data_IF_588150303542
#
_entry.id   IF_588150303542
#
_cell.length_a   1.000
_cell.length_b   1.000
_cell.length_c   1.000
_cell.angle_alpha   90.00
_cell.angle_beta   90.00
_cell.angle_gamma   90.00
#
_symmetry.space_group_name_H-M   'P 1'
#
loop_
_entity.id
_entity.type
_entity.pdbx_description
1 polymer ?
2 water ?
#
# COMPACT_ATOMS: atom_id res chain seq x y z
N UNK A 1 3.81 -5.54 -13.43
CA UNK A 1 4.06 -4.62 -12.31
C UNK A 1 2.82 -3.83 -11.93
N UNK A 2 2.69 -3.52 -10.64
CA UNK A 2 1.64 -2.67 -10.14
C UNK A 2 2.30 -1.43 -9.53
N UNK A 3 2.01 -0.27 -10.08
CA UNK A 3 2.53 0.99 -9.58
C UNK A 3 1.44 1.75 -8.84
N UNK A 4 1.81 2.37 -7.71
CA UNK A 4 0.89 3.25 -7.01
C UNK A 4 1.61 4.56 -6.80
N UNK A 5 1.02 5.65 -7.30
CA UNK A 5 1.60 6.98 -7.16
C UNK A 5 0.75 7.78 -6.18
N UNK A 6 1.38 8.22 -5.10
CA UNK A 6 0.81 9.21 -4.20
C UNK A 6 1.12 10.61 -4.74
N UNK A 7 0.07 11.35 -5.04
CA UNK A 7 0.20 12.68 -5.62
C UNK A 7 -0.85 13.60 -5.03
N UNK A 8 -0.64 14.91 -5.09
CA UNK A 8 -1.64 15.83 -4.55
C UNK A 8 -2.80 16.00 -5.51
N UNK A 9 -3.89 16.54 -4.98
CA UNK A 9 -5.04 16.94 -5.79
C UNK A 9 -4.68 18.10 -6.71
N UNK A 10 -5.52 18.32 -7.72
CA UNK A 10 -5.39 19.47 -8.58
C UNK A 10 -4.85 19.18 -9.98
N UNK A 11 -4.31 18.00 -10.23
CA UNK A 11 -3.76 17.70 -11.56
C UNK A 11 -4.88 17.32 -12.52
N UNK A 12 -4.79 17.81 -13.75
CA UNK A 12 -5.85 17.61 -14.71
C UNK A 12 -5.96 16.13 -15.09
N UNK A 13 -7.12 15.77 -15.63
CA UNK A 13 -7.29 14.41 -16.10
C UNK A 13 -6.32 14.10 -17.23
N UNK A 14 -6.07 15.07 -18.11
CA UNK A 14 -5.12 14.83 -19.20
C UNK A 14 -3.71 14.62 -18.65
N UNK A 15 -3.34 15.38 -17.61
CA UNK A 15 -2.01 15.19 -17.03
C UNK A 15 -1.90 13.82 -16.35
N UNK A 16 -2.96 13.38 -15.66
CA UNK A 16 -2.94 12.06 -15.07
C UNK A 16 -2.83 10.99 -16.16
N UNK A 17 -3.56 11.16 -17.27
CA UNK A 17 -3.40 10.26 -18.40
C UNK A 17 -1.98 10.30 -18.95
N UNK A 18 -1.36 11.47 -19.00
CA UNK A 18 0.02 11.54 -19.49
C UNK A 18 1.00 10.94 -18.48
N UNK A 19 0.65 10.99 -17.19
CA UNK A 19 1.50 10.33 -16.20
C UNK A 19 1.40 8.81 -16.32
N UNK A 20 0.18 8.28 -16.52
CA UNK A 20 0.00 6.84 -16.69
C UNK A 20 0.75 6.39 -17.93
N UNK A 21 0.69 7.19 -18.99
CA UNK A 21 1.41 6.86 -20.22
C UNK A 21 2.91 6.83 -19.99
N UNK A 22 3.45 7.86 -19.35
CA UNK A 22 4.90 7.95 -19.21
C UNK A 22 5.45 6.90 -18.25
N UNK A 23 4.76 6.65 -17.13
CA UNK A 23 5.22 5.65 -16.18
C UNK A 23 5.20 4.25 -16.77
N UNK A 24 4.26 3.99 -17.69
CA UNK A 24 4.25 2.69 -18.35
C UNK A 24 5.44 2.57 -19.29
N UNK A 25 5.69 3.59 -20.11
CA UNK A 25 6.89 3.58 -20.95
C UNK A 25 8.14 3.49 -20.11
N UNK A 26 8.13 4.12 -18.94
CA UNK A 26 9.29 4.11 -18.07
C UNK A 26 9.57 2.70 -17.57
N UNK A 27 8.50 1.96 -17.26
CA UNK A 27 8.63 0.62 -16.71
C UNK A 27 9.05 -0.36 -17.79
N UNK A 28 8.45 -0.25 -18.98
CA UNK A 28 8.84 -1.10 -20.12
C UNK A 28 10.34 -0.95 -20.40
N UNK A 29 10.82 0.30 -20.50
CA UNK A 29 12.23 0.51 -20.80
C UNK A 29 13.14 0.04 -19.67
N UNK A 30 12.69 0.14 -18.41
CA UNK A 30 13.60 -0.08 -17.31
C UNK A 30 13.79 -1.54 -17.01
N UNK A 31 12.70 -2.31 -16.99
CA UNK A 31 12.72 -3.70 -16.56
C UNK A 31 12.19 -4.64 -17.64
N UNK A 32 11.67 -4.12 -18.74
CA UNK A 32 11.27 -4.97 -19.86
C UNK A 32 9.96 -5.67 -19.69
N UNK A 33 9.11 -5.25 -18.76
CA UNK A 33 7.78 -5.83 -18.67
C UNK A 33 6.96 -5.39 -19.88
N UNK A 34 6.14 -6.27 -20.44
CA UNK A 34 5.25 -5.85 -21.52
C UNK A 34 4.32 -4.74 -21.04
N UNK A 35 4.14 -3.72 -21.88
CA UNK A 35 3.30 -2.58 -21.54
C UNK A 35 1.98 -3.01 -20.91
N UNK A 36 1.37 -4.06 -21.46
CA UNK A 36 0.05 -4.49 -21.02
C UNK A 36 0.07 -5.06 -19.60
N UNK A 37 1.21 -5.44 -19.08
CA UNK A 37 1.30 -5.98 -17.73
C UNK A 37 1.49 -4.88 -16.69
N UNK A 38 1.60 -3.63 -17.09
CA UNK A 38 1.78 -2.52 -16.15
C UNK A 38 0.41 -1.99 -15.76
N UNK A 39 0.07 -2.16 -14.48
CA UNK A 39 -1.15 -1.60 -13.88
C UNK A 39 -0.77 -0.45 -12.95
N UNK A 40 -1.47 0.68 -13.08
CA UNK A 40 -1.15 1.87 -12.29
C UNK A 40 -2.38 2.32 -11.51
N UNK A 41 -2.17 2.69 -10.26
CA UNK A 41 -3.20 3.40 -9.51
C UNK A 41 -2.60 4.70 -9.00
N UNK A 42 -3.28 5.80 -9.27
CA UNK A 42 -2.92 7.10 -8.74
C UNK A 42 -3.77 7.33 -7.49
N UNK A 43 -3.13 7.67 -6.38
CA UNK A 43 -3.81 7.91 -5.11
C UNK A 43 -3.66 9.39 -4.79
N UNK A 44 -4.68 10.17 -5.15
CA UNK A 44 -4.70 11.59 -4.90
C UNK A 44 -5.00 11.87 -3.44
N UNK A 45 -4.24 12.78 -2.82
CA UNK A 45 -4.47 13.12 -1.42
C UNK A 45 -4.65 14.61 -1.22
N UNK A 46 -5.60 15.02 -0.38
CA UNK A 46 -5.68 16.42 0.02
C UNK A 46 -4.46 16.81 0.84
N UNK A 47 -4.15 18.12 0.84
CA UNK A 47 -2.96 18.58 1.54
C UNK A 47 -3.03 18.23 3.02
N UNK A 48 -4.24 18.24 3.60
CA UNK A 48 -4.44 17.86 5.00
C UNK A 48 -3.90 16.47 5.32
N UNK A 49 -3.79 15.59 4.32
CA UNK A 49 -3.39 14.21 4.51
C UNK A 49 -1.92 13.95 4.19
N UNK A 50 -1.14 14.98 3.86
CA UNK A 50 0.21 14.82 3.35
C UNK A 50 1.20 15.49 4.29
N UNK A 51 2.16 14.74 4.82
CA UNK A 51 3.12 15.29 5.73
C UNK A 51 4.57 15.25 5.28
N UNK A 52 5.28 16.37 5.42
CA UNK A 52 6.70 16.47 5.13
C UNK A 52 7.38 17.19 6.29
N UNK A 53 8.35 16.52 6.90
CA UNK A 53 8.99 17.12 8.07
C UNK A 53 8.02 17.42 9.19
N UNK A 54 6.88 16.74 9.24
CA UNK A 54 5.92 16.95 10.30
C UNK A 54 4.90 18.04 10.08
N UNK A 55 4.82 18.58 8.87
CA UNK A 55 3.88 19.64 8.53
C UNK A 55 3.08 19.26 7.30
N UNK A 56 1.83 19.70 7.21
CA UNK A 56 1.04 19.40 6.00
C UNK A 56 1.52 20.21 4.81
N UNK A 57 1.83 19.51 3.72
CA UNK A 57 2.25 20.18 2.48
C UNK A 57 2.28 19.17 1.33
N UNK A 58 1.86 19.60 0.13
CA UNK A 58 1.97 18.72 -1.05
C UNK A 58 3.40 18.44 -1.48
N UNK A 59 4.37 19.20 -0.96
CA UNK A 59 5.78 19.00 -1.28
C UNK A 59 6.32 17.63 -0.85
N UNK A 60 5.57 16.87 -0.06
CA UNK A 60 6.03 15.54 0.32
C UNK A 60 5.98 14.55 -0.83
N UNK A 61 5.17 14.83 -1.84
CA UNK A 61 4.90 13.96 -2.96
C UNK A 61 5.71 14.42 -4.17
N UNK A 62 5.91 13.55 -5.17
CA UNK A 62 5.32 12.21 -5.30
C UNK A 62 6.10 11.04 -4.69
N UNK A 63 5.36 10.05 -4.20
CA UNK A 63 5.92 8.78 -3.73
C UNK A 63 5.37 7.69 -4.64
N UNK A 64 6.26 6.92 -5.24
CA UNK A 64 5.86 5.83 -6.14
C UNK A 64 6.21 4.52 -5.48
N UNK A 65 5.21 3.65 -5.31
CA UNK A 65 5.44 2.28 -4.89
C UNK A 65 5.30 1.39 -6.11
N UNK A 66 6.32 0.57 -6.36
CA UNK A 66 6.36 -0.33 -7.51
C UNK A 66 6.46 -1.75 -6.98
N UNK A 67 5.47 -2.57 -7.32
CA UNK A 67 5.40 -3.96 -6.86
C UNK A 67 5.74 -4.87 -8.03
N UNK A 68 6.80 -5.66 -7.87
CA UNK A 68 7.35 -6.52 -8.91
C UNK A 68 7.43 -7.96 -8.41
N UNK A 69 7.29 -8.92 -9.34
CA UNK A 69 7.63 -10.28 -8.95
C UNK A 69 9.13 -10.36 -8.77
N UNK A 70 9.57 -11.05 -7.72
CA UNK A 70 10.99 -11.13 -7.43
C UNK A 70 11.79 -11.64 -8.62
N UNK A 71 13.06 -11.25 -8.69
CA UNK A 71 13.93 -11.71 -9.75
C UNK A 71 14.69 -10.62 -10.48
N UNK A 72 14.25 -9.38 -10.38
CA UNK A 72 14.92 -8.32 -11.10
C UNK A 72 16.29 -8.07 -10.49
N UNK A 73 17.27 -7.73 -11.33
CA UNK A 73 18.60 -7.41 -10.84
C UNK A 73 18.62 -6.03 -10.19
N UNK A 74 19.67 -5.77 -9.41
CA UNK A 74 19.87 -4.44 -8.86
C UNK A 74 19.95 -3.39 -9.96
N UNK A 75 20.58 -3.75 -11.08
CA UNK A 75 20.70 -2.84 -12.22
C UNK A 75 19.33 -2.46 -12.78
N UNK A 76 18.46 -3.45 -12.97
CA UNK A 76 17.11 -3.16 -13.44
C UNK A 76 16.37 -2.26 -12.46
N UNK A 77 16.49 -2.54 -11.17
CA UNK A 77 15.79 -1.74 -10.17
C UNK A 77 16.31 -0.32 -10.12
N UNK A 78 17.63 -0.14 -10.24
CA UNK A 78 18.22 1.20 -10.34
C UNK A 78 17.66 1.96 -11.53
N UNK A 79 17.55 1.29 -12.68
CA UNK A 79 16.98 1.93 -13.86
C UNK A 79 15.51 2.26 -13.65
N UNK A 80 14.77 1.33 -13.04
CA UNK A 80 13.38 1.60 -12.70
C UNK A 80 13.25 2.83 -11.82
N UNK A 81 14.06 2.93 -10.76
CA UNK A 81 14.05 4.12 -9.90
C UNK A 81 14.33 5.38 -10.71
N UNK A 82 15.32 5.34 -11.60
CA UNK A 82 15.69 6.53 -12.34
C UNK A 82 14.58 6.94 -13.29
N UNK A 83 13.98 5.97 -14.00
CA UNK A 83 12.97 6.27 -15.00
C UNK A 83 11.66 6.71 -14.38
N UNK A 84 11.21 6.03 -13.32
CA UNK A 84 9.97 6.43 -12.68
C UNK A 84 10.11 7.83 -12.08
N UNK A 85 11.27 8.11 -11.49
CA UNK A 85 11.51 9.39 -10.83
C UNK A 85 11.51 10.52 -11.86
N UNK A 86 12.31 10.37 -12.93
CA UNK A 86 12.39 11.40 -13.97
C UNK A 86 11.04 11.62 -14.64
N UNK A 87 10.31 10.53 -14.92
CA UNK A 87 8.99 10.64 -15.54
C UNK A 87 8.03 11.39 -14.62
N UNK A 88 7.97 10.98 -13.35
CA UNK A 88 7.06 11.62 -12.42
C UNK A 88 7.39 13.11 -12.28
N UNK A 89 8.68 13.44 -12.15
CA UNK A 89 9.05 14.83 -11.95
C UNK A 89 8.74 15.66 -13.19
N UNK A 90 8.97 15.11 -14.38
CA UNK A 90 8.74 15.90 -15.58
C UNK A 90 7.25 16.07 -15.85
N UNK A 91 6.45 15.02 -15.67
CA UNK A 91 5.02 15.12 -15.97
C UNK A 91 4.32 15.98 -14.93
N UNK A 92 4.60 15.74 -13.66
CA UNK A 92 3.98 16.52 -12.61
C UNK A 92 4.61 17.89 -12.45
N UNK A 93 5.71 18.16 -13.15
CA UNK A 93 6.35 19.48 -13.16
C UNK A 93 6.88 19.86 -11.78
N UNK A 94 7.63 18.94 -11.16
CA UNK A 94 8.24 19.17 -9.87
C UNK A 94 9.69 18.71 -9.93
N UNK A 95 10.45 19.06 -8.89
CA UNK A 95 11.87 18.73 -8.86
C UNK A 95 12.06 17.23 -8.78
N UNK A 96 13.07 16.74 -9.51
CA UNK A 96 13.49 15.35 -9.35
C UNK A 96 13.84 15.04 -7.90
N UNK A 97 14.41 16.02 -7.20
CA UNK A 97 14.85 15.83 -5.82
C UNK A 97 13.69 15.47 -4.88
N UNK A 98 12.46 15.85 -5.23
CA UNK A 98 11.30 15.58 -4.40
C UNK A 98 10.72 14.19 -4.58
N UNK A 99 11.16 13.40 -5.56
CA UNK A 99 10.54 12.11 -5.86
C UNK A 99 11.12 11.00 -4.99
N UNK A 100 10.24 10.08 -4.58
CA UNK A 100 10.58 8.89 -3.81
C UNK A 100 10.07 7.66 -4.53
N UNK A 101 10.88 6.61 -4.58
CA UNK A 101 10.46 5.32 -5.15
C UNK A 101 10.73 4.22 -4.14
N UNK A 102 9.76 3.33 -3.97
CA UNK A 102 9.93 2.16 -3.11
C UNK A 102 9.49 0.92 -3.86
N UNK A 103 10.37 -0.07 -3.97
CA UNK A 103 10.13 -1.26 -4.75
C UNK A 103 9.88 -2.44 -3.82
N UNK A 104 8.74 -3.09 -3.99
CA UNK A 104 8.41 -4.32 -3.27
C UNK A 104 8.62 -5.51 -4.20
N UNK A 105 9.48 -6.44 -3.77
CA UNK A 105 9.67 -7.71 -4.45
C UNK A 105 8.71 -8.75 -3.88
N UNK A 106 7.99 -9.45 -4.74
CA UNK A 106 7.03 -10.47 -4.34
C UNK A 106 7.55 -11.83 -4.82
N UNK A 107 7.82 -12.79 -3.92
CA UNK A 107 8.26 -14.12 -4.37
C UNK A 107 7.18 -14.77 -5.22
N UNK A 108 7.61 -15.61 -6.16
CA UNK A 108 6.66 -16.20 -7.10
C UNK A 108 5.66 -17.13 -6.40
N UNK A 109 5.98 -17.60 -5.20
CA UNK A 109 5.02 -18.34 -4.38
C UNK A 109 3.97 -17.44 -3.73
N UNK A 110 4.16 -16.12 -3.80
CA UNK A 110 3.35 -15.14 -3.06
C UNK A 110 2.56 -14.23 -3.99
N UNK A 111 2.60 -14.51 -5.29
CA UNK A 111 1.90 -13.74 -6.30
C UNK A 111 0.84 -14.64 -6.92
N UNK A 112 -0.36 -14.11 -7.08
CA UNK A 112 -1.44 -14.88 -7.66
C UNK A 112 -2.05 -14.15 -8.83
N UNK A 113 -2.37 -14.91 -9.88
CA UNK A 113 -3.10 -14.40 -11.03
C UNK A 113 -4.13 -15.45 -11.41
N UNK A 114 -5.39 -15.07 -11.37
CA UNK A 114 -6.45 -16.00 -11.70
C UNK A 114 -6.58 -17.16 -10.76
N UNK A 115 -6.04 -17.06 -9.55
CA UNK A 115 -6.14 -18.12 -8.56
C UNK A 115 -4.97 -19.07 -8.52
N UNK A 116 -3.99 -18.90 -9.41
CA UNK A 116 -2.79 -19.71 -9.44
C UNK A 116 -1.59 -18.85 -9.07
N UNK A 117 -0.60 -19.46 -8.43
CA UNK A 117 0.60 -18.72 -8.09
C UNK A 117 1.47 -18.46 -9.33
N UNK A 118 2.28 -17.40 -9.25
CA UNK A 118 3.23 -17.12 -10.32
C UNK A 118 4.14 -18.31 -10.59
N UNK A 119 4.59 -18.98 -9.53
CA UNK A 119 5.47 -20.13 -9.74
C UNK A 119 4.75 -21.25 -10.49
N UNK A 120 3.49 -21.51 -10.10
CA UNK A 120 2.65 -22.45 -10.86
C UNK A 120 2.55 -22.06 -12.32
N UNK A 121 2.63 -20.77 -12.63
CA UNK A 121 2.43 -20.30 -14.00
C UNK A 121 3.74 -20.14 -14.77
N UNK A 122 4.88 -20.40 -14.14
CA UNK A 122 6.16 -20.27 -14.82
C UNK A 122 6.86 -18.95 -14.66
N UNK A 123 6.48 -18.16 -13.66
CA UNK A 123 7.08 -16.85 -13.47
C UNK A 123 7.75 -16.75 -12.10
N UNK B 1 -6.74 2.18 13.32
CA UNK B 1 -5.81 2.68 12.31
C UNK B 1 -4.78 1.63 11.92
N UNK B 2 -4.31 1.69 10.68
CA UNK B 2 -3.33 0.75 10.18
C UNK B 2 -2.24 1.54 9.49
N UNK B 3 -1.03 1.45 10.03
CA UNK B 3 0.10 2.24 9.53
C UNK B 3 1.08 1.29 8.85
N UNK B 4 1.40 1.57 7.60
CA UNK B 4 2.47 0.88 6.89
C UNK B 4 3.71 1.77 6.94
N UNK B 5 4.79 1.26 7.53
CA UNK B 5 5.99 2.04 7.76
C UNK B 5 7.12 1.44 6.95
N UNK B 6 7.60 2.19 5.95
CA UNK B 6 8.71 1.80 5.08
C UNK B 6 10.03 2.26 5.68
N UNK B 7 10.90 1.30 6.00
CA UNK B 7 12.22 1.47 6.59
C UNK B 7 13.28 0.82 5.72
N UNK B 8 14.53 1.28 5.79
CA UNK B 8 15.63 0.50 5.22
C UNK B 8 15.89 -0.72 6.09
N UNK B 9 16.52 -1.73 5.49
CA UNK B 9 16.83 -2.92 6.24
C UNK B 9 17.87 -2.63 7.32
N UNK B 10 17.90 -3.48 8.35
CA UNK B 10 19.00 -3.49 9.30
C UNK B 10 18.63 -3.24 10.74
N UNK B 11 17.43 -2.79 11.07
CA UNK B 11 17.14 -2.39 12.43
C UNK B 11 16.87 -3.59 13.32
N UNK B 12 17.29 -3.48 14.58
CA UNK B 12 17.16 -4.58 15.51
C UNK B 12 15.69 -4.79 15.88
N UNK B 13 15.39 -5.99 16.39
CA UNK B 13 14.06 -6.25 16.92
C UNK B 13 13.69 -5.25 18.00
N UNK B 14 14.67 -4.84 18.81
CA UNK B 14 14.44 -3.84 19.85
C UNK B 14 14.01 -2.50 19.26
N UNK B 15 14.74 -2.03 18.25
CA UNK B 15 14.39 -0.74 17.64
C UNK B 15 13.04 -0.80 16.96
N UNK B 16 12.73 -1.92 16.29
CA UNK B 16 11.41 -2.07 15.69
C UNK B 16 10.32 -2.08 16.74
N UNK B 17 10.56 -2.73 17.88
CA UNK B 17 9.56 -2.76 18.92
C UNK B 17 9.40 -1.37 19.54
N UNK B 18 10.51 -0.63 19.67
CA UNK B 18 10.40 0.76 20.12
C UNK B 18 9.60 1.60 19.14
N UNK B 19 9.81 1.40 17.84
CA UNK B 19 9.04 2.14 16.84
C UNK B 19 7.57 1.74 16.88
N UNK B 20 7.29 0.45 17.03
CA UNK B 20 5.91 0.01 17.12
C UNK B 20 5.22 0.65 18.32
N UNK B 21 5.91 0.71 19.46
CA UNK B 21 5.31 1.30 20.66
C UNK B 21 5.10 2.81 20.47
N UNK B 22 6.14 3.51 20.01
CA UNK B 22 6.03 4.97 19.89
C UNK B 22 4.99 5.41 18.87
N UNK B 23 4.91 4.72 17.73
CA UNK B 23 3.92 5.09 16.72
C UNK B 23 2.51 4.75 17.18
N UNK B 24 2.36 3.71 17.99
CA UNK B 24 1.06 3.43 18.56
C UNK B 24 0.65 4.50 19.55
N UNK B 25 1.55 4.99 20.37
CA UNK B 25 1.22 6.05 21.32
C UNK B 25 1.00 7.33 20.58
N UNK B 26 1.78 7.55 19.54
CA UNK B 26 1.59 8.78 18.76
C UNK B 26 0.21 8.79 18.11
N UNK B 27 -0.25 7.64 17.64
CA UNK B 27 -1.58 7.58 17.02
C UNK B 27 -2.68 7.79 18.07
N UNK B 28 -2.55 7.15 19.23
CA UNK B 28 -3.52 7.34 20.31
C UNK B 28 -3.64 8.81 20.67
N UNK B 29 -2.50 9.48 20.89
CA UNK B 29 -2.52 10.87 21.33
C UNK B 29 -3.11 11.78 20.26
N UNK B 30 -2.81 11.50 18.99
CA UNK B 30 -3.12 12.46 17.93
C UNK B 30 -4.57 12.38 17.49
N UNK B 31 -5.16 11.19 17.40
CA UNK B 31 -6.50 11.08 16.87
C UNK B 31 -7.41 10.32 17.82
N UNK B 32 -6.85 9.74 18.88
CA UNK B 32 -7.69 9.21 19.94
C UNK B 32 -8.21 7.81 19.72
N UNK B 33 -7.63 7.06 18.79
CA UNK B 33 -8.06 5.69 18.61
C UNK B 33 -7.53 4.82 19.76
N UNK B 34 -8.31 3.85 20.23
CA UNK B 34 -7.80 2.93 21.26
C UNK B 34 -6.55 2.21 20.78
N UNK B 35 -5.60 2.03 21.71
CA UNK B 35 -4.34 1.37 21.35
C UNK B 35 -4.58 0.03 20.69
N UNK B 36 -5.58 -0.72 21.18
CA UNK B 36 -5.86 -2.05 20.67
C UNK B 36 -6.36 -2.05 19.22
N UNK B 37 -6.75 -0.90 18.69
CA UNK B 37 -7.13 -0.81 17.28
C UNK B 37 -5.99 -0.33 16.39
N UNK B 38 -4.79 -0.11 16.94
CA UNK B 38 -3.68 0.43 16.16
C UNK B 38 -2.80 -0.72 15.69
N UNK B 39 -2.69 -0.87 14.38
CA UNK B 39 -1.82 -1.86 13.76
C UNK B 39 -0.65 -1.14 13.13
N UNK B 40 0.56 -1.54 13.48
CA UNK B 40 1.79 -1.00 12.90
C UNK B 40 2.45 -2.12 12.11
N UNK B 41 2.65 -1.89 10.83
CA UNK B 41 3.26 -2.83 9.93
C UNK B 41 4.57 -2.30 9.35
N UNK B 42 5.69 -2.84 9.77
CA UNK B 42 6.98 -2.37 9.29
C UNK B 42 7.40 -3.15 8.05
N UNK B 43 7.59 -2.45 6.94
CA UNK B 43 8.12 -3.02 5.70
C UNK B 43 9.56 -2.57 5.55
N UNK B 44 10.49 -3.51 5.57
CA UNK B 44 11.90 -3.19 5.39
C UNK B 44 12.28 -3.41 3.93
N UNK B 45 13.01 -2.46 3.36
CA UNK B 45 13.40 -2.55 1.97
C UNK B 45 14.92 -2.52 1.83
N UNK B 46 15.49 -3.30 0.92
CA UNK B 46 16.92 -3.16 0.62
C UNK B 46 17.19 -1.82 -0.01
N UNK B 47 18.43 -1.32 0.16
CA UNK B 47 18.81 -0.05 -0.44
C UNK B 47 18.64 -0.07 -1.95
N UNK B 48 18.78 -1.25 -2.57
CA UNK B 48 18.60 -1.36 -4.02
C UNK B 48 17.17 -1.03 -4.43
N UNK B 49 16.22 -1.09 -3.50
CA UNK B 49 14.81 -0.91 -3.77
C UNK B 49 14.30 0.48 -3.42
N UNK B 50 15.15 1.36 -2.91
CA UNK B 50 14.74 2.63 -2.32
C UNK B 50 15.36 3.78 -3.10
N UNK B 51 14.51 4.65 -3.64
CA UNK B 51 14.95 5.74 -4.48
C UNK B 51 14.61 7.11 -3.92
N UNK B 52 15.57 8.02 -3.99
CA UNK B 52 15.38 9.44 -3.67
C UNK B 52 16.05 10.27 -4.75
N UNK B 53 15.30 11.19 -5.36
CA UNK B 53 15.90 11.96 -6.45
C UNK B 53 16.36 11.12 -7.61
N UNK B 54 15.77 9.94 -7.79
CA UNK B 54 16.16 9.08 -8.89
C UNK B 54 17.35 8.20 -8.63
N UNK B 55 17.83 8.14 -7.38
CA UNK B 55 19.06 7.44 -7.04
C UNK B 55 18.79 6.52 -5.85
N UNK B 56 19.42 5.35 -5.80
CA UNK B 56 19.21 4.45 -4.66
C UNK B 56 19.90 4.99 -3.41
N UNK B 57 19.14 5.06 -2.31
CA UNK B 57 19.65 5.54 -1.03
C UNK B 57 18.62 5.31 0.07
N UNK B 58 19.06 4.87 1.26
CA UNK B 58 18.13 4.77 2.40
C UNK B 58 17.57 6.11 2.85
N UNK B 59 18.18 7.22 2.43
CA UNK B 59 17.72 8.55 2.84
C UNK B 59 16.34 8.90 2.31
N UNK B 60 15.76 8.07 1.44
CA UNK B 60 14.40 8.31 0.98
C UNK B 60 13.37 8.04 2.06
N UNK B 61 13.72 7.27 3.07
CA UNK B 61 12.82 6.80 4.11
C UNK B 61 13.09 7.54 5.41
N UNK B 62 12.17 7.46 6.41
CA UNK B 62 10.93 6.69 6.49
C UNK B 62 9.74 7.36 5.82
N UNK B 63 8.86 6.52 5.29
CA UNK B 63 7.56 6.93 4.75
C UNK B 63 6.49 6.15 5.49
N UNK B 64 5.54 6.86 6.10
CA UNK B 64 4.46 6.22 6.84
C UNK B 64 3.16 6.45 6.08
N UNK B 65 2.47 5.36 5.77
CA UNK B 65 1.11 5.41 5.23
C UNK B 65 0.13 5.05 6.35
N UNK B 66 -0.75 5.98 6.68
CA UNK B 66 -1.70 5.78 7.78
C UNK B 66 -3.09 5.62 7.17
N UNK B 67 -3.65 4.42 7.29
CA UNK B 67 -4.98 4.11 6.77
C UNK B 67 -6.00 4.30 7.89
N UNK B 68 -6.94 5.21 7.68
CA UNK B 68 -7.94 5.58 8.66
C UNK B 68 -9.32 5.46 8.05
N UNK B 69 -10.30 5.06 8.87
CA UNK B 69 -11.68 5.28 8.46
C UNK B 69 -11.90 6.78 8.32
N UNK B 70 -12.68 7.19 7.32
CA UNK B 70 -12.92 8.60 7.08
C UNK B 70 -13.66 9.24 8.25
N UNK B 71 -13.41 10.53 8.46
CA UNK B 71 -14.09 11.24 9.53
C UNK B 71 -13.20 12.01 10.46
N UNK B 72 -11.88 11.92 10.30
CA UNK B 72 -10.98 12.67 11.17
C UNK B 72 -10.83 14.10 10.67
N UNK B 73 -10.86 15.05 11.61
CA UNK B 73 -10.77 16.45 11.23
C UNK B 73 -9.38 16.79 10.68
N UNK B 74 -9.32 17.92 9.98
CA UNK B 74 -8.04 18.41 9.48
C UNK B 74 -7.05 18.58 10.63
N UNK B 75 -7.51 19.12 11.76
CA UNK B 75 -6.60 19.35 12.87
C UNK B 75 -6.09 18.04 13.46
N UNK B 76 -6.96 17.02 13.55
CA UNK B 76 -6.52 15.72 14.01
C UNK B 76 -5.45 15.13 13.09
N UNK B 77 -5.66 15.27 11.79
CA UNK B 77 -4.70 14.76 10.81
C UNK B 77 -3.37 15.50 10.92
N UNK B 78 -3.41 16.81 11.16
CA UNK B 78 -2.18 17.58 11.29
C UNK B 78 -1.40 17.13 12.52
N UNK B 79 -2.12 16.83 13.61
CA UNK B 79 -1.50 16.28 14.81
C UNK B 79 -0.93 14.89 14.55
N UNK B 80 -1.68 14.06 13.82
CA UNK B 80 -1.16 12.74 13.48
C UNK B 80 0.14 12.87 12.70
N UNK B 81 0.16 13.74 11.69
CA UNK B 81 1.39 13.97 10.95
C UNK B 81 2.51 14.42 11.90
N UNK B 82 2.22 15.39 12.77
CA UNK B 82 3.27 15.91 13.64
C UNK B 82 3.80 14.82 14.56
N UNK B 83 2.90 14.08 15.21
CA UNK B 83 3.32 13.07 16.19
C UNK B 83 4.03 11.90 15.52
N UNK B 84 3.48 11.40 14.41
CA UNK B 84 4.15 10.29 13.74
C UNK B 84 5.55 10.67 13.27
N UNK B 85 5.71 11.91 12.78
CA UNK B 85 6.99 12.34 12.22
C UNK B 85 8.04 12.51 13.33
N UNK B 86 7.65 13.15 14.45
CA UNK B 86 8.59 13.36 15.54
C UNK B 86 9.01 12.04 16.17
N UNK B 87 8.03 11.15 16.38
CA UNK B 87 8.34 9.83 16.93
C UNK B 87 9.23 9.02 16.00
N UNK B 88 8.92 9.03 14.70
CA UNK B 88 9.76 8.30 13.74
C UNK B 88 11.19 8.81 13.75
N UNK B 89 11.36 10.13 13.75
CA UNK B 89 12.70 10.68 13.67
C UNK B 89 13.48 10.38 14.93
N UNK B 90 12.83 10.49 16.09
CA UNK B 90 13.51 10.25 17.35
C UNK B 90 13.92 8.78 17.47
N UNK B 91 12.97 7.86 17.26
CA UNK B 91 13.26 6.45 17.46
C UNK B 91 14.28 5.95 16.44
N UNK B 92 14.19 6.42 15.20
CA UNK B 92 15.11 5.98 14.15
C UNK B 92 16.41 6.76 14.12
N UNK B 93 16.51 7.84 14.88
CA UNK B 93 17.66 8.74 14.87
C UNK B 93 17.96 9.23 13.45
N UNK B 94 16.95 9.88 12.86
CA UNK B 94 17.07 10.50 11.55
C UNK B 94 16.49 11.91 11.63
N UNK B 95 16.80 12.72 10.61
CA UNK B 95 16.27 14.07 10.57
C UNK B 95 14.74 14.04 10.51
N UNK B 96 14.12 14.95 11.26
CA UNK B 96 12.69 15.17 11.09
C UNK B 96 12.35 15.52 9.65
N UNK B 97 13.26 16.23 8.96
CA UNK B 97 12.99 16.66 7.60
C UNK B 97 12.86 15.48 6.64
N UNK B 98 13.54 14.37 6.92
CA UNK B 98 13.46 13.20 6.04
C UNK B 98 12.15 12.43 6.15
N UNK B 99 11.32 12.70 7.16
CA UNK B 99 10.12 11.91 7.38
C UNK B 99 8.99 12.33 6.45
N UNK B 100 8.18 11.34 6.02
CA UNK B 100 7.00 11.58 5.22
C UNK B 100 5.83 10.79 5.76
N UNK B 101 4.66 11.41 5.77
CA UNK B 101 3.43 10.77 6.22
C UNK B 101 2.35 10.99 5.16
N UNK B 102 1.65 9.93 4.79
CA UNK B 102 0.50 10.03 3.89
C UNK B 102 -0.68 9.37 4.57
N UNK B 103 -1.80 10.08 4.64
CA UNK B 103 -3.00 9.60 5.31
C UNK B 103 -4.02 9.24 4.24
N UNK B 104 -4.43 7.98 4.20
CA UNK B 104 -5.45 7.51 3.28
C UNK B 104 -6.75 7.27 4.05
N UNK B 105 -7.78 8.04 3.71
CA UNK B 105 -9.10 7.88 4.33
C UNK B 105 -9.86 6.81 3.57
N UNK B 106 -10.60 5.98 4.30
CA UNK B 106 -11.39 4.90 3.74
C UNK B 106 -12.85 5.15 4.14
N UNK B 107 -13.76 5.32 3.18
CA UNK B 107 -15.19 5.41 3.52
C UNK B 107 -15.64 4.26 4.40
N UNK B 108 -16.58 4.54 5.30
CA UNK B 108 -17.03 3.51 6.23
C UNK B 108 -17.68 2.33 5.50
N UNK B 109 -18.18 2.55 4.28
CA UNK B 109 -18.70 1.48 3.44
C UNK B 109 -17.61 0.62 2.82
N UNK B 110 -16.37 1.10 2.82
CA UNK B 110 -15.25 0.45 2.16
C UNK B 110 -14.27 -0.17 3.17
N UNK B 111 -14.61 -0.17 4.45
CA UNK B 111 -13.70 -0.61 5.48
C UNK B 111 -14.32 -1.79 6.21
N UNK B 112 -13.55 -2.84 6.42
CA UNK B 112 -14.04 -4.00 7.07
C UNK B 112 -13.30 -4.46 8.31
N UNK B 113 -14.07 -4.88 9.28
CA UNK B 113 -13.60 -5.38 10.53
C UNK B 113 -14.39 -6.61 10.86
N UNK B 114 -13.71 -7.71 11.06
CA UNK B 114 -14.36 -8.97 11.33
C UNK B 114 -15.44 -9.36 10.33
N UNK B 115 -15.30 -8.95 9.08
CA UNK B 115 -16.26 -9.32 8.05
C UNK B 115 -17.44 -8.40 7.90
N UNK B 116 -17.55 -7.37 8.75
CA UNK B 116 -18.63 -6.42 8.68
C UNK B 116 -18.08 -5.05 8.30
N UNK B 117 -18.91 -4.26 7.63
CA UNK B 117 -18.45 -2.92 7.29
C UNK B 117 -18.45 -2.03 8.52
N UNK B 118 -17.60 -1.00 8.46
CA UNK B 118 -17.57 0.00 9.52
C UNK B 118 -18.90 0.73 9.62
N UNK B 119 -19.54 1.02 8.48
CA UNK B 119 -20.84 1.69 8.52
C UNK B 119 -21.89 0.83 9.21
N UNK B 120 -21.87 -0.49 8.98
CA UNK B 120 -22.80 -1.36 9.69
C UNK B 120 -22.48 -1.44 11.19
N UNK B 121 -21.25 -1.16 11.59
CA UNK B 121 -20.89 -1.18 13.00
C UNK B 121 -21.02 0.18 13.68
N UNK B 122 -21.47 1.20 12.96
CA UNK B 122 -21.64 2.52 13.54
C UNK B 122 -20.43 3.42 13.49
N UNK B 123 -19.49 3.20 12.57
CA UNK B 123 -18.33 4.08 12.45
C UNK B 123 -18.39 4.87 11.14
N UNK C 1 -9.41 -6.81 -10.28
CA UNK C 1 -9.11 -6.41 -8.89
C UNK C 1 -7.71 -6.85 -8.47
N UNK C 2 -7.09 -6.09 -7.59
CA UNK C 2 -5.79 -6.44 -7.01
C UNK C 2 -5.91 -6.41 -5.50
N UNK C 3 -5.48 -7.50 -4.88
CA UNK C 3 -5.48 -7.64 -3.46
C UNK C 3 -4.06 -7.63 -2.91
N UNK C 4 -3.79 -6.74 -1.98
CA UNK C 4 -2.50 -6.69 -1.32
C UNK C 4 -2.79 -7.29 0.04
N UNK C 5 -2.21 -8.42 0.36
CA UNK C 5 -2.46 -9.08 1.59
C UNK C 5 -1.25 -9.18 2.56
N UNK C 6 -1.39 -8.63 3.75
CA UNK C 6 -0.34 -8.71 4.76
C UNK C 6 -0.60 -9.91 5.68
N UNK C 7 0.35 -10.84 5.74
CA UNK C 7 0.18 -12.01 6.58
C UNK C 7 1.50 -12.33 7.27
N UNK C 8 1.47 -13.05 8.39
CA UNK C 8 2.72 -13.36 9.08
C UNK C 8 3.61 -14.27 8.26
N UNK C 9 4.92 -14.02 8.38
CA UNK C 9 5.93 -14.86 7.75
C UNK C 9 5.78 -16.32 8.19
N UNK C 10 6.17 -17.23 7.29
CA UNK C 10 6.40 -18.61 7.68
C UNK C 10 5.36 -19.62 7.26
N UNK C 11 4.23 -19.19 6.69
CA UNK C 11 3.25 -20.17 6.22
C UNK C 11 3.83 -20.96 5.06
N UNK C 12 3.35 -22.19 4.90
CA UNK C 12 3.86 -23.07 3.85
C UNK C 12 3.49 -22.52 2.48
N UNK C 13 4.24 -22.93 1.46
CA UNK C 13 3.88 -22.59 0.09
C UNK C 13 2.48 -23.12 -0.24
N UNK C 14 2.13 -24.30 0.26
CA UNK C 14 0.79 -24.84 0.00
C UNK C 14 -0.28 -23.95 0.60
N UNK C 15 -0.07 -23.48 1.83
CA UNK C 15 -1.05 -22.61 2.46
C UNK C 15 -1.21 -21.31 1.69
N UNK C 16 -0.10 -20.74 1.22
CA UNK C 16 -0.21 -19.48 0.49
C UNK C 16 -0.93 -19.70 -0.84
N UNK C 17 -0.67 -20.83 -1.49
CA UNK C 17 -1.38 -21.15 -2.73
C UNK C 17 -2.88 -21.29 -2.49
N UNK C 18 -3.26 -21.94 -1.38
CA UNK C 18 -4.67 -22.06 -1.05
C UNK C 18 -5.29 -20.69 -0.72
N UNK C 19 -4.53 -19.81 -0.05
CA UNK C 19 -5.04 -18.47 0.22
C UNK C 19 -5.30 -17.71 -1.08
N UNK C 20 -4.36 -17.79 -2.03
CA UNK C 20 -4.54 -17.13 -3.32
C UNK C 20 -5.77 -17.71 -4.03
N UNK C 21 -5.90 -19.03 -4.00
CA UNK C 21 -7.06 -19.67 -4.60
C UNK C 21 -8.35 -19.22 -3.92
N UNK C 22 -8.39 -19.29 -2.59
CA UNK C 22 -9.60 -18.91 -1.88
C UNK C 22 -9.97 -17.45 -2.05
N UNK C 23 -9.00 -16.54 -1.96
CA UNK C 23 -9.30 -15.12 -2.04
C UNK C 23 -9.74 -14.73 -3.43
N UNK C 24 -9.22 -15.41 -4.46
CA UNK C 24 -9.70 -15.17 -5.82
C UNK C 24 -11.16 -15.60 -5.94
N UNK C 25 -11.47 -16.81 -5.49
CA UNK C 25 -12.85 -17.27 -5.51
C UNK C 25 -13.74 -16.34 -4.68
N UNK C 26 -13.23 -15.88 -3.54
CA UNK C 26 -13.98 -14.92 -2.73
C UNK C 26 -14.32 -13.66 -3.52
N UNK C 27 -13.35 -13.13 -4.25
CA UNK C 27 -13.56 -11.92 -5.03
C UNK C 27 -14.57 -12.16 -6.16
N UNK C 28 -14.47 -13.29 -6.84
CA UNK C 28 -15.45 -13.61 -7.89
C UNK C 28 -16.84 -13.71 -7.30
N UNK C 29 -16.98 -14.49 -6.23
CA UNK C 29 -18.29 -14.66 -5.61
C UNK C 29 -18.87 -13.32 -5.16
N UNK C 30 -18.03 -12.41 -4.68
CA UNK C 30 -18.54 -11.19 -4.07
C UNK C 30 -18.98 -10.15 -5.11
N UNK C 31 -18.15 -9.89 -6.12
CA UNK C 31 -18.37 -8.78 -7.03
C UNK C 31 -18.45 -9.19 -8.49
N UNK C 32 -18.37 -10.49 -8.80
CA UNK C 32 -18.58 -10.98 -10.16
C UNK C 32 -17.48 -10.66 -11.14
N UNK C 33 -16.32 -10.21 -10.65
CA UNK C 33 -15.18 -10.01 -11.52
C UNK C 33 -14.73 -11.35 -12.10
N UNK C 34 -14.22 -11.35 -13.34
CA UNK C 34 -13.68 -12.60 -13.89
C UNK C 34 -12.43 -12.98 -13.10
N UNK C 35 -12.34 -14.28 -12.80
CA UNK C 35 -11.17 -14.76 -12.06
C UNK C 35 -9.88 -14.39 -12.77
N UNK C 36 -9.89 -14.40 -14.10
CA UNK C 36 -8.72 -14.06 -14.88
C UNK C 36 -8.19 -12.65 -14.60
N UNK C 37 -8.99 -11.78 -13.99
CA UNK C 37 -8.58 -10.42 -13.70
C UNK C 37 -8.15 -10.20 -12.25
N UNK C 38 -8.16 -11.24 -11.42
CA UNK C 38 -7.87 -11.07 -10.00
C UNK C 38 -6.40 -11.34 -9.74
N UNK C 39 -5.69 -10.33 -9.28
CA UNK C 39 -4.28 -10.43 -8.91
C UNK C 39 -4.14 -10.29 -7.40
N UNK C 40 -3.21 -11.06 -6.83
CA UNK C 40 -3.02 -11.11 -5.39
C UNK C 40 -1.55 -10.93 -5.11
N UNK C 41 -1.24 -10.07 -4.15
CA UNK C 41 0.13 -9.74 -3.78
C UNK C 41 0.21 -10.00 -2.28
N UNK C 42 0.81 -11.13 -1.93
CA UNK C 42 1.03 -11.48 -0.54
C UNK C 42 2.32 -10.85 -0.06
N UNK C 43 2.24 -10.10 1.03
CA UNK C 43 3.40 -9.48 1.68
C UNK C 43 3.55 -10.14 3.05
N UNK C 44 4.53 -11.04 3.17
CA UNK C 44 4.88 -11.64 4.46
C UNK C 44 5.69 -10.67 5.31
N UNK C 45 5.35 -10.61 6.59
CA UNK C 45 6.10 -9.82 7.56
C UNK C 45 6.45 -10.68 8.76
N UNK C 46 7.69 -10.57 9.26
CA UNK C 46 8.06 -11.29 10.48
C UNK C 46 7.34 -10.70 11.69
N UNK C 47 7.22 -11.51 12.75
CA UNK C 47 6.46 -11.07 13.92
C UNK C 47 7.09 -9.82 14.53
N UNK C 48 8.41 -9.67 14.42
CA UNK C 48 9.08 -8.48 14.95
C UNK C 48 8.67 -7.21 14.22
N UNK C 49 8.00 -7.31 13.07
CA UNK C 49 7.63 -6.17 12.27
C UNK C 49 6.15 -5.83 12.37
N UNK C 50 5.43 -6.48 13.27
CA UNK C 50 3.97 -6.51 13.25
C UNK C 50 3.46 -6.13 14.64
N UNK C 51 2.87 -4.94 14.75
CA UNK C 51 2.38 -4.44 16.03
C UNK C 51 0.86 -4.35 16.10
N UNK C 52 0.31 -4.80 17.23
CA UNK C 52 -1.08 -4.55 17.60
C UNK C 52 -1.13 -4.09 19.05
N UNK C 53 -1.83 -2.99 19.30
CA UNK C 53 -1.83 -2.40 20.62
C UNK C 53 -0.45 -2.02 21.10
N UNK C 54 0.48 -1.77 20.20
CA UNK C 54 1.82 -1.37 20.60
C UNK C 54 2.77 -2.49 20.91
N UNK C 55 2.40 -3.73 20.71
CA UNK C 55 3.29 -4.84 20.96
C UNK C 55 3.39 -5.79 19.75
N UNK C 56 4.53 -6.41 19.53
CA UNK C 56 4.68 -7.29 18.36
C UNK C 56 3.86 -8.56 18.54
N UNK C 57 3.03 -8.86 17.53
CA UNK C 57 2.19 -10.06 17.61
C UNK C 57 1.64 -10.36 16.22
N UNK C 58 1.49 -11.63 15.84
CA UNK C 58 0.81 -11.93 14.56
C UNK C 58 -0.68 -11.60 14.56
N UNK C 59 -1.29 -11.33 15.71
CA UNK C 59 -2.71 -10.97 15.73
C UNK C 59 -2.98 -9.63 15.06
N UNK C 60 -1.95 -8.83 14.76
CA UNK C 60 -2.21 -7.61 14.00
C UNK C 60 -2.61 -7.90 12.56
N UNK C 61 -2.48 -9.13 12.10
CA UNK C 61 -2.77 -9.52 10.74
C UNK C 61 -3.86 -10.59 10.77
N UNK C 62 -4.53 -10.87 9.63
CA UNK C 62 -4.36 -10.36 8.27
C UNK C 62 -5.05 -9.05 7.98
N UNK C 63 -4.37 -8.23 7.19
CA UNK C 63 -4.91 -7.00 6.63
C UNK C 63 -4.95 -7.18 5.12
N UNK C 64 -6.11 -6.95 4.51
CA UNK C 64 -6.27 -7.09 3.07
C UNK C 64 -6.70 -5.74 2.52
N UNK C 65 -5.88 -5.20 1.61
CA UNK C 65 -6.23 -4.00 0.88
C UNK C 65 -6.70 -4.42 -0.51
N UNK C 66 -7.93 -4.05 -0.87
CA UNK C 66 -8.51 -4.42 -2.16
C UNK C 66 -8.59 -3.18 -3.04
N UNK C 67 -7.89 -3.21 -4.17
CA UNK C 67 -7.86 -2.12 -5.14
C UNK C 67 -8.84 -2.44 -6.25
N UNK C 68 -9.80 -1.54 -6.45
CA UNK C 68 -10.88 -1.72 -7.42
C UNK C 68 -11.05 -0.45 -8.22
N UNK C 69 -11.30 -0.59 -9.52
CA UNK C 69 -11.74 0.57 -10.28
C UNK C 69 -13.13 0.95 -9.79
N UNK C 70 -13.36 2.25 -9.63
CA UNK C 70 -14.59 2.73 -9.01
C UNK C 70 -15.80 2.25 -9.79
N UNK C 71 -16.93 2.13 -9.09
CA UNK C 71 -18.16 1.76 -9.75
C UNK C 71 -18.90 0.63 -9.07
N UNK C 72 -18.22 -0.09 -8.17
CA UNK C 72 -18.90 -1.14 -7.45
C UNK C 72 -19.85 -0.56 -6.42
N UNK C 73 -20.97 -1.24 -6.19
CA UNK C 73 -21.97 -0.72 -5.27
C UNK C 73 -21.58 -0.98 -3.83
N UNK C 74 -22.24 -0.26 -2.91
CA UNK C 74 -22.00 -0.49 -1.48
C UNK C 74 -22.27 -1.94 -1.12
N UNK C 75 -23.34 -2.52 -1.68
CA UNK C 75 -23.68 -3.91 -1.39
C UNK C 75 -22.59 -4.87 -1.86
N UNK C 76 -22.04 -4.60 -3.05
CA UNK C 76 -20.95 -5.45 -3.54
C UNK C 76 -19.72 -5.32 -2.67
N UNK C 77 -19.40 -4.10 -2.24
CA UNK C 77 -18.23 -3.90 -1.39
C UNK C 77 -18.44 -4.54 -0.03
N UNK C 78 -19.67 -4.48 0.50
CA UNK C 78 -19.99 -5.22 1.71
C UNK C 78 -19.80 -6.72 1.53
N UNK C 79 -20.26 -7.26 0.39
CA UNK C 79 -20.07 -8.68 0.12
C UNK C 79 -18.59 -9.03 0.02
N UNK C 80 -17.81 -8.18 -0.66
CA UNK C 80 -16.37 -8.40 -0.77
C UNK C 80 -15.73 -8.50 0.60
N UNK C 81 -16.07 -7.57 1.49
CA UNK C 81 -15.53 -7.60 2.84
C UNK C 81 -15.91 -8.90 3.54
N UNK C 82 -17.16 -9.32 3.40
CA UNK C 82 -17.57 -10.55 4.08
C UNK C 82 -16.84 -11.76 3.51
N UNK C 83 -16.69 -11.82 2.18
CA UNK C 83 -16.13 -13.03 1.57
C UNK C 83 -14.62 -13.14 1.81
N UNK C 84 -13.88 -12.04 1.63
CA UNK C 84 -12.43 -12.05 1.88
C UNK C 84 -12.11 -12.37 3.33
N UNK C 85 -12.87 -11.80 4.26
CA UNK C 85 -12.62 -12.06 5.68
C UNK C 85 -12.90 -13.53 6.01
N UNK C 86 -14.08 -14.01 5.60
CA UNK C 86 -14.44 -15.42 5.74
C UNK C 86 -13.31 -16.33 5.27
N UNK C 87 -12.83 -16.11 4.04
CA UNK C 87 -11.88 -17.03 3.44
C UNK C 87 -10.50 -16.88 4.06
N UNK C 88 -10.10 -15.64 4.37
CA UNK C 88 -8.89 -15.38 5.11
C UNK C 88 -8.86 -16.14 6.43
N UNK C 89 -9.92 -15.97 7.22
CA UNK C 89 -10.01 -16.62 8.52
C UNK C 89 -9.89 -18.12 8.38
N UNK C 90 -10.57 -18.69 7.38
CA UNK C 90 -10.58 -20.13 7.17
C UNK C 90 -9.21 -20.66 6.75
N UNK C 91 -8.61 -20.08 5.70
CA UNK C 91 -7.36 -20.64 5.19
C UNK C 91 -6.23 -20.44 6.21
N UNK C 92 -6.17 -19.26 6.83
CA UNK C 92 -5.10 -18.95 7.78
C UNK C 92 -5.34 -19.53 9.18
N UNK C 93 -6.49 -20.15 9.42
CA UNK C 93 -6.87 -20.66 10.73
C UNK C 93 -6.70 -19.58 11.80
N UNK C 94 -7.48 -18.53 11.62
CA UNK C 94 -7.41 -17.34 12.46
C UNK C 94 -8.84 -16.85 12.65
N UNK C 95 -9.08 -16.14 13.75
CA UNK C 95 -10.44 -15.69 14.05
C UNK C 95 -10.96 -14.76 12.96
N UNK C 96 -12.25 -14.87 12.67
CA UNK C 96 -12.89 -13.93 11.77
C UNK C 96 -12.79 -12.50 12.32
N UNK C 97 -12.89 -12.36 13.64
CA UNK C 97 -12.86 -11.04 14.27
C UNK C 97 -11.58 -10.27 13.95
N UNK C 98 -10.46 -10.99 13.82
CA UNK C 98 -9.16 -10.37 13.62
C UNK C 98 -8.94 -9.88 12.19
N UNK C 99 -9.78 -10.25 11.23
CA UNK C 99 -9.54 -9.88 9.85
C UNK C 99 -9.85 -8.41 9.63
N UNK C 100 -9.08 -7.77 8.75
CA UNK C 100 -9.28 -6.39 8.36
C UNK C 100 -9.24 -6.31 6.84
N UNK C 101 -10.19 -5.58 6.26
CA UNK C 101 -10.26 -5.35 4.82
C UNK C 101 -10.38 -3.85 4.59
N UNK C 102 -9.56 -3.29 3.70
CA UNK C 102 -9.75 -1.93 3.24
C UNK C 102 -9.88 -1.89 1.73
N UNK C 103 -11.01 -1.39 1.24
CA UNK C 103 -11.23 -1.25 -0.19
C UNK C 103 -10.81 0.14 -0.62
N UNK C 104 -10.04 0.20 -1.71
CA UNK C 104 -9.58 1.46 -2.28
C UNK C 104 -10.18 1.57 -3.67
N UNK C 105 -11.28 2.32 -3.79
CA UNK C 105 -11.87 2.65 -5.08
C UNK C 105 -10.98 3.63 -5.82
N UNK C 106 -10.62 3.31 -7.06
CA UNK C 106 -9.80 4.20 -7.88
C UNK C 106 -10.69 4.80 -8.97
N UNK C 107 -10.78 6.13 -9.07
CA UNK C 107 -11.52 6.73 -10.18
C UNK C 107 -10.94 6.27 -11.50
N UNK C 108 -11.80 6.19 -12.53
CA UNK C 108 -11.35 5.65 -13.81
C UNK C 108 -10.35 6.58 -14.49
N UNK C 109 -10.33 7.86 -14.10
CA UNK C 109 -9.32 8.81 -14.54
C UNK C 109 -7.97 8.54 -13.91
N UNK C 110 -7.93 7.72 -12.86
CA UNK C 110 -6.77 7.57 -11.98
C UNK C 110 -6.22 6.16 -12.01
N UNK C 111 -6.73 5.32 -12.90
CA UNK C 111 -6.29 3.95 -13.00
C UNK C 111 -5.72 3.73 -14.40
N UNK C 112 -4.56 3.11 -14.46
CA UNK C 112 -3.92 2.82 -15.73
C UNK C 112 -3.79 1.34 -16.03
N UNK C 113 -4.15 0.96 -17.25
CA UNK C 113 -4.02 -0.41 -17.75
C UNK C 113 -3.22 -0.34 -19.05
N UNK C 114 -1.99 -0.84 -19.01
CA UNK C 114 -1.17 -0.85 -20.23
C UNK C 114 -0.91 0.51 -20.83
N UNK C 115 -0.85 1.56 -20.00
CA UNK C 115 -0.56 2.90 -20.45
C UNK C 115 -1.77 3.74 -20.80
N UNK C 116 -2.98 3.16 -20.77
CA UNK C 116 -4.21 3.87 -21.05
C UNK C 116 -5.01 3.98 -19.75
N UNK C 117 -5.80 5.06 -19.64
CA UNK C 117 -6.66 5.19 -18.47
C UNK C 117 -7.85 4.23 -18.57
N UNK C 118 -8.34 3.80 -17.40
CA UNK C 118 -9.56 3.01 -17.39
C UNK C 118 -10.71 3.76 -18.04
N UNK C 119 -10.72 5.06 -17.90
CA UNK C 119 -11.72 5.88 -18.52
C UNK C 119 -11.65 5.75 -20.03
N UNK C 120 -10.46 5.82 -20.57
CA UNK C 120 -10.31 5.75 -22.02
C UNK C 120 -10.68 4.38 -22.56
N UNK C 121 -10.56 3.34 -21.73
CA UNK C 121 -10.94 1.99 -22.07
C UNK C 121 -12.42 1.69 -21.80
N UNK C 122 -13.20 2.71 -21.47
CA UNK C 122 -14.63 2.52 -21.29
C UNK C 122 -15.04 1.97 -19.95
N UNK C 123 -14.13 1.92 -18.98
CA UNK C 123 -14.43 1.39 -17.65
C UNK C 123 -14.67 2.49 -16.63
#
# INVERSE_FOLDING_TARGET
>A
PTLEVYLPQGHSDERKASLIDGLTRATVDAIGAPAESVRILLTELPVSNIGLGGKPTPAALPVIIAILIAGRTEAQKEALIAHLSETSASVLDVSLQSTRVMIKDIPNTDFGLGGKTARALGR
>B
PTLEVYLPQGHSDERKASLIDGLTRATVDAIGAPAESVRILLTELPVSNIGLGGKPTPAALPVIIAILIAGRTEAQKEALIAHLSETSASVLDVSLQSTRVMIKDIPNTDFGLGGKTARALGR
>C
PTLEVYLPQGHSDERKASLIDGLTRATVDAIGAPAESVRILLTELPVSNIGLGGKPTPAALPVIIAILIAGRTEAQKEALIAHLSETSASVLDVSLQSTRVMIKDIPNTDFGLGGKTARALGR
#
